data_IF_360454564176
#
_entry.id   IF_360454564176
#
_cell.length_a   1.000
_cell.length_b   1.000
_cell.length_c   1.000
_cell.angle_alpha   90.00
_cell.angle_beta   90.00
_cell.angle_gamma   90.00
#
_symmetry.space_group_name_H-M   'P 1'
#
loop_
_entity.id
_entity.type
_entity.pdbx_description
1 polymer ?
#
# COMPACT_ATOMS: atom_id res chain seq x y z
N UNK A 1 13.97 -5.32 -20.90
CA UNK A 1 13.51 -5.84 -19.95
C UNK A 1 12.20 -5.32 -19.49
N UNK A 2 11.34 -6.53 -18.45
CA UNK A 2 10.41 -6.11 -17.45
C UNK A 2 10.73 -6.22 -16.40
N UNK A 3 10.40 -5.41 -15.18
CA UNK A 3 10.91 -5.94 -13.67
C UNK A 3 9.34 -5.55 -13.27
N UNK A 4 9.05 -6.72 -12.80
CA UNK A 4 8.10 -7.08 -12.04
C UNK A 4 8.12 -7.18 -10.47
N UNK A 5 7.59 -6.23 -9.44
CA UNK A 5 7.83 -5.79 -7.97
C UNK A 5 6.55 -5.81 -7.14
N UNK A 6 6.85 -6.46 -6.25
CA UNK A 6 6.03 -5.95 -4.82
C UNK A 6 6.04 -5.47 -3.60
N UNK A 7 6.09 -4.57 -2.81
CA UNK A 7 5.89 -4.50 -1.28
C UNK A 7 5.76 -4.84 -0.05
N UNK A 8 5.79 -5.07 0.82
CA UNK A 8 4.80 -5.19 1.91
C UNK A 8 5.27 -3.95 3.31
N UNK A 9 4.62 -3.92 3.46
CA UNK A 9 5.17 -1.92 4.66
C UNK A 9 4.22 -2.17 5.54
N UNK A 10 4.76 -1.08 6.88
CA UNK A 10 4.29 -1.66 8.12
C UNK A 10 2.89 -0.97 8.68
N UNK A 11 2.61 -0.52 7.11
CA UNK A 11 0.91 0.83 7.26
C UNK A 11 0.59 0.91 5.94
N UNK A 12 -0.19 1.55 5.69
CA UNK A 12 -0.92 2.54 4.69
C UNK A 12 -0.25 3.59 4.27
N UNK A 13 -0.54 3.94 3.15
CA UNK A 13 0.42 5.91 3.03
C UNK A 13 -0.63 6.20 3.34
N UNK A 14 -0.01 7.51 3.90
CA UNK A 14 -0.72 8.48 4.43
C UNK A 14 -1.00 9.41 3.38
N UNK A 15 -2.36 9.77 2.74
CA UNK A 15 -2.24 11.16 1.73
C UNK A 15 -2.24 12.22 2.47
N UNK A 16 -2.31 12.45 3.88
CA UNK A 16 -2.93 13.70 4.87
C UNK A 16 -1.18 14.30 4.99
N UNK A 17 -0.19 13.24 4.66
CA UNK A 17 1.00 13.67 5.40
C UNK A 17 1.85 13.95 4.04
N UNK A 18 2.75 14.51 4.09
CA UNK A 18 3.70 14.78 2.97
C UNK A 18 4.53 13.71 2.67
N UNK A 19 5.26 13.23 2.12
CA UNK A 19 5.99 12.52 1.22
C UNK A 19 7.43 12.03 2.24
N UNK A 20 7.71 13.21 2.61
CA UNK A 20 8.97 12.95 3.72
C UNK A 20 8.53 12.49 4.88
N UNK A 21 7.28 12.56 5.64
CA UNK A 21 6.65 12.64 7.14
C UNK A 21 7.44 11.34 8.00
N UNK A 22 7.80 11.32 8.81
CA UNK A 22 7.80 10.23 9.91
C UNK A 22 7.07 9.23 9.61
N UNK A 23 5.62 9.39 9.57
CA UNK A 23 4.82 8.76 10.10
C UNK A 23 4.09 8.02 8.81
N UNK A 24 5.21 7.85 7.48
CA UNK A 24 4.85 7.31 6.65
C UNK A 24 5.25 5.99 6.47
N UNK A 25 4.44 5.19 6.06
CA UNK A 25 4.93 3.54 6.00
C UNK A 25 6.25 3.37 5.56
N UNK A 26 6.63 2.22 6.03
CA UNK A 26 8.20 1.80 5.93
C UNK A 26 7.82 0.54 5.04
N UNK A 27 9.27 0.13 4.38
CA UNK A 27 9.21 -1.06 3.44
C UNK A 27 9.32 -2.13 4.45
N UNK A 28 8.54 -3.11 4.61
CA UNK A 28 8.89 -4.54 4.93
C UNK A 28 9.47 -5.14 4.69
N UNK A 29 9.09 -5.35 3.34
CA UNK A 29 9.50 -6.81 2.43
C UNK A 29 9.69 -5.91 0.80
N UNK A 30 10.15 -6.85 0.28
CA UNK A 30 10.65 -6.32 -1.04
C UNK A 30 11.27 -7.95 -1.91
N UNK A 31 10.12 -8.04 -2.86
CA UNK A 31 10.83 -9.25 -4.06
C UNK A 31 9.95 -8.44 -5.42
N UNK A 32 11.08 -8.82 -6.28
CA UNK A 32 10.70 -8.75 -7.30
C UNK A 32 11.28 -9.72 -8.80
N UNK A 33 10.84 -9.56 -9.60
CA UNK A 33 11.35 -10.45 -10.88
C UNK A 33 11.86 -10.02 -12.34
N UNK A 34 13.29 -10.25 -12.80
CA UNK A 34 13.11 -9.54 -14.17
C UNK A 34 13.12 -10.63 -15.32
N UNK A 35 12.28 -10.36 -16.15
CA UNK A 35 12.18 -11.04 -17.55
C UNK A 35 12.49 -10.57 -18.77
N UNK A 36 13.08 -11.15 -19.53
CA UNK A 36 13.34 -10.62 -20.53
C UNK A 36 12.35 -10.30 -22.10
N UNK A 37 12.50 -10.57 -22.95
CA UNK A 37 11.53 -10.57 -23.94
C UNK A 37 10.55 -11.24 -24.35
N UNK A 38 11.09 -12.68 -24.12
CA UNK A 38 10.58 -14.09 -24.24
C UNK A 38 9.79 -14.84 -22.72
N UNK A 39 9.45 -13.69 -22.14
CA UNK A 39 8.70 -13.62 -21.07
C UNK A 39 9.41 -14.58 -19.68
N UNK A 40 10.66 -14.82 -20.10
CA UNK A 40 11.97 -16.10 -19.25
C UNK A 40 12.17 -15.11 -18.01
N UNK A 41 12.46 -15.12 -16.70
CA UNK A 41 12.45 -14.77 -15.90
C UNK A 41 14.16 -14.92 -15.76
N UNK A 42 14.86 -13.80 -15.55
CA UNK A 42 16.44 -13.89 -15.74
C UNK A 42 17.04 -13.63 -14.24
N UNK A 43 16.06 -12.81 -13.70
CA UNK A 43 16.64 -12.86 -12.12
C UNK A 43 15.64 -12.77 -11.19
N UNK A 44 15.70 -13.34 -9.97
CA UNK A 44 14.32 -13.49 -8.91
C UNK A 44 15.30 -12.93 -7.81
N UNK A 45 14.19 -11.82 -6.85
CA UNK A 45 14.79 -11.48 -5.59
C UNK A 45 13.92 -11.76 -4.65
N UNK A 46 13.82 -11.69 -3.42
CA UNK A 46 13.25 -11.42 -2.24
C UNK A 46 13.37 -11.41 -1.03
N UNK A 47 13.64 -10.42 -0.53
CA UNK A 47 14.14 -10.08 1.33
C UNK A 47 12.94 -9.58 2.17
N UNK A 48 12.96 -10.00 3.63
CA UNK A 48 12.41 -8.72 4.38
C UNK A 48 13.65 -7.95 4.70
N UNK A 49 13.11 -6.96 5.46
CA UNK A 49 14.10 -5.42 5.81
C UNK A 49 14.09 -5.50 6.99
N UNK A 50 15.12 -5.47 7.60
CA UNK A 50 15.60 -4.83 8.67
C UNK A 50 14.92 -3.66 8.98
N UNK A 51 13.95 -3.44 10.36
CA UNK A 51 13.76 -2.33 10.62
C UNK A 51 14.66 -1.62 11.68
N UNK A 52 16.29 -1.77 10.92
CA UNK A 52 17.51 -0.55 11.74
C UNK A 52 16.95 0.37 11.81
N UNK A 53 16.96 1.21 10.55
CA UNK A 53 16.78 2.21 10.29
C UNK A 53 15.19 3.05 10.34
N UNK A 54 15.05 4.19 11.59
CA UNK A 54 13.39 4.64 11.63
C UNK A 54 12.73 3.85 13.09
N UNK A 55 13.12 2.69 13.92
CA UNK A 55 12.97 1.58 14.70
C UNK A 55 11.75 1.27 14.76
N UNK A 56 10.80 1.62 13.47
CA UNK A 56 9.72 1.83 13.37
C UNK A 56 9.26 -0.13 13.86
N UNK A 57 7.58 -0.18 14.31
CA UNK A 57 7.37 -1.25 14.72
C UNK A 57 6.19 -1.56 13.62
N UNK A 58 5.85 -2.95 12.89
CA UNK A 58 4.73 -3.55 12.48
C UNK A 58 4.11 -3.51 13.40
N UNK A 59 2.37 -3.08 12.97
CA UNK A 59 1.50 -3.43 13.86
C UNK A 59 0.52 -4.57 14.11
N UNK A 60 0.21 -5.29 15.27
CA UNK A 60 -0.12 -6.68 14.62
C UNK A 60 -1.22 -7.11 13.88
N UNK A 61 -1.69 -6.02 13.39
CA UNK A 61 -3.12 -5.64 12.28
C UNK A 61 -2.37 -6.04 11.16
N UNK A 62 -1.50 -5.31 10.70
CA UNK A 62 -0.73 -5.26 9.62
C UNK A 62 0.31 -6.67 9.32
N UNK A 63 0.85 -7.24 10.34
CA UNK A 63 1.07 -8.86 10.98
C UNK A 63 0.68 -9.30 10.09
N UNK A 64 -0.90 -9.59 10.65
CA UNK A 64 -2.02 -10.38 10.33
C UNK A 64 -1.80 -10.38 8.63
N UNK A 65 -1.71 -9.63 8.11
CA UNK A 65 -1.84 -9.44 6.83
C UNK A 65 -0.86 -10.48 5.93
N UNK A 66 0.43 -10.03 6.09
CA UNK A 66 1.64 -10.47 5.52
C UNK A 66 2.38 -11.65 6.24
N UNK A 67 2.24 -11.55 7.14
CA UNK A 67 2.65 -12.65 8.13
C UNK A 67 4.07 -12.30 8.72
N UNK A 68 4.48 -10.94 8.67
CA UNK A 68 6.25 -10.50 9.06
C UNK A 68 5.83 -9.93 10.53
N UNK A 69 6.55 -10.30 11.45
CA UNK A 69 6.71 -9.68 13.04
C UNK A 69 7.63 -8.62 13.09
N UNK A 70 8.15 -7.71 13.59
CA UNK A 70 8.93 -6.80 13.73
C UNK A 70 10.18 -7.67 14.44
N UNK A 71 9.71 -8.67 15.12
CA UNK A 71 10.45 -9.83 15.55
C UNK A 71 11.58 -10.70 14.44
N UNK A 72 10.65 -11.16 13.64
CA UNK A 72 11.06 -12.17 12.51
C UNK A 72 11.78 -11.11 11.12
N UNK A 73 11.23 -9.42 11.08
CA UNK A 73 11.98 -9.03 10.47
C UNK A 73 13.25 -8.59 10.91
N UNK A 74 13.55 -8.61 12.01
CA UNK A 74 14.74 -8.00 12.75
C UNK A 74 15.89 -9.08 12.87
N UNK A 75 14.79 -10.42 13.07
CA UNK A 75 15.81 -11.79 12.57
C UNK A 75 16.58 -12.19 11.57
N UNK A 76 15.53 -12.13 10.58
CA UNK A 76 15.60 -12.39 9.26
C UNK A 76 16.09 -11.68 7.91
N UNK A 77 15.40 -10.09 8.03
CA UNK A 77 15.57 -9.05 7.70
C UNK A 77 17.11 -8.81 7.35
N UNK A 78 17.38 -7.98 6.03
CA UNK A 78 18.39 -7.33 5.62
C UNK A 78 18.28 -6.27 5.91
N UNK A 79 19.77 -5.37 5.25
CA UNK A 79 19.71 -3.43 5.94
C UNK A 79 18.48 -3.31 4.15
N UNK A 80 17.58 -2.40 4.48
CA UNK A 80 16.96 -1.66 3.34
C UNK A 80 18.26 -1.25 2.55
N UNK A 81 18.76 -0.41 2.84
CA UNK A 81 19.95 0.02 2.11
C UNK A 81 20.55 -0.89 0.69
N UNK A 82 21.08 -2.27 1.38
CA UNK A 82 21.34 -3.38 0.36
C UNK A 82 20.31 -3.74 -0.73
N UNK A 83 18.71 -4.23 0.25
CA UNK A 83 17.86 -4.52 -0.99
C UNK A 83 17.63 -3.74 -2.08
N UNK A 84 17.76 -2.15 -1.64
CA UNK A 84 17.18 -1.03 -2.79
C UNK A 84 18.35 -0.59 -3.67
N UNK A 85 19.66 -1.11 -3.36
CA UNK A 85 20.89 -1.34 -4.23
C UNK A 85 20.77 -2.59 -5.35
N UNK A 86 20.57 -3.52 -4.69
CA UNK A 86 20.11 -4.91 -5.57
C UNK A 86 18.77 -4.35 -6.50
N UNK A 87 17.95 -3.76 -5.94
CA UNK A 87 16.29 -3.17 -7.11
C UNK A 87 16.90 -2.21 -7.88
N UNK A 88 17.74 -1.21 -7.51
CA UNK A 88 18.60 -0.04 -8.24
C UNK A 88 19.41 -0.35 -9.36
N UNK A 89 20.13 -1.59 -9.37
CA UNK A 89 21.08 -2.01 -10.25
C UNK A 89 19.54 -2.88 -11.70
N UNK A 90 18.70 -3.72 -11.25
CA UNK A 90 17.77 -4.17 -12.02
C UNK A 90 16.88 -2.78 -13.00
N UNK A 91 16.63 -1.67 -11.68
CA UNK A 91 15.59 -1.01 -12.64
C UNK A 91 16.30 -0.23 -13.60
N UNK A 92 17.41 -0.12 -13.98
CA UNK A 92 18.52 0.94 -14.60
C UNK A 92 18.27 0.35 -15.96
N UNK A 93 18.29 -1.17 -16.01
CA UNK A 93 18.91 -2.28 -17.10
C UNK A 93 17.37 -2.16 -17.83
N UNK A 94 15.79 -2.13 -16.69
CA UNK A 94 14.46 -2.42 -17.47
C UNK A 94 13.96 -1.15 -17.98
N UNK A 95 13.56 -1.86 -19.02
CA UNK A 95 12.26 -0.31 -19.87
C UNK A 95 10.82 -0.23 -19.19
N UNK A 96 10.77 -1.22 -18.42
CA UNK A 96 9.13 -1.31 -17.68
C UNK A 96 9.26 -1.78 -16.48
N UNK A 97 8.45 -1.20 -15.61
CA UNK A 97 8.22 -1.56 -14.59
C UNK A 97 6.51 -2.08 -14.42
N UNK A 98 6.64 -2.96 -13.19
CA UNK A 98 5.24 -3.37 -13.34
C UNK A 98 4.67 -3.84 -12.07
N UNK A 99 3.38 -3.48 -11.09
CA UNK A 99 3.28 -4.00 -10.23
C UNK A 99 1.59 -4.21 -10.00
N UNK A 100 1.00 -4.62 -8.80
CA UNK A 100 -0.14 -4.59 -8.74
C UNK A 100 -0.82 -3.56 -7.43
N UNK A 101 -1.24 -2.74 -8.28
CA UNK A 101 -1.22 -1.22 -7.53
C UNK A 101 0.03 -0.33 -7.63
N UNK A 102 0.70 0.04 -8.38
CA UNK A 102 1.98 0.42 -8.46
C UNK A 102 2.24 1.37 -8.38
N UNK A 103 1.21 2.63 -8.08
CA UNK A 103 1.76 3.85 -7.28
C UNK A 103 1.78 3.97 -6.13
N UNK A 104 1.06 2.87 -5.15
CA UNK A 104 1.85 2.42 -4.13
C UNK A 104 3.24 1.91 -3.63
N UNK A 105 3.13 0.91 -4.58
CA UNK A 105 4.81 0.14 -4.29
C UNK A 105 5.93 1.36 -4.73
N UNK A 106 5.59 2.25 -6.13
CA UNK A 106 6.46 3.23 -6.57
C UNK A 106 6.98 4.23 -5.49
N UNK A 107 5.86 5.13 -4.74
CA UNK A 107 5.85 6.08 -3.58
C UNK A 107 6.28 5.25 -2.17
N UNK A 108 6.74 3.94 -2.06
CA UNK A 108 7.38 3.69 -1.00
C UNK A 108 8.92 3.72 -1.52
N UNK A 109 8.86 2.99 -2.25
CA UNK A 109 10.54 2.87 -2.91
C UNK A 109 11.23 4.12 -3.26
N UNK A 110 10.36 5.17 -3.92
CA UNK A 110 10.77 6.03 -3.56
C UNK A 110 11.41 7.08 -2.84
N UNK A 111 10.39 6.91 -1.75
CA UNK A 111 10.36 7.70 0.32
C UNK A 111 12.23 6.67 0.37
N UNK A 112 11.73 5.08 0.37
CA UNK A 112 13.27 4.38 1.13
C UNK A 112 14.43 5.39 0.21
N UNK A 113 14.61 5.25 -1.05
CA UNK A 113 15.16 5.83 -2.07
C UNK A 113 16.22 6.86 -1.50
N UNK A 114 14.99 7.99 -1.80
CA UNK A 114 15.30 9.46 -0.63
C UNK A 114 16.43 8.83 0.70
N UNK A 115 15.42 8.69 1.25
CA UNK A 115 15.52 8.21 2.56
C UNK A 115 17.31 7.73 2.98
N UNK A 116 18.00 6.85 1.41
CA UNK A 116 19.26 6.62 1.79
C UNK A 116 20.09 7.13 0.85
N UNK A 117 19.65 7.88 0.73
CA UNK A 117 20.23 8.86 -1.03
C UNK A 117 20.91 8.44 -1.85
N UNK A 118 19.70 7.23 -2.25
CA UNK A 118 20.29 6.36 -3.63
C UNK A 118 18.94 7.08 -4.77
N UNK A 119 19.90 7.28 -5.83
CA UNK A 119 19.11 7.81 -7.11
C UNK A 119 18.13 6.52 -8.08
N UNK A 120 16.65 7.49 -7.93
CA UNK A 120 15.61 6.71 -8.43
C UNK A 120 16.33 6.86 -10.34
N UNK A 121 15.61 6.17 -10.47
CA UNK A 121 15.96 5.89 -12.32
C UNK A 121 14.74 5.53 -12.95
N UNK A 122 13.63 6.95 -13.14
CA UNK A 122 12.58 6.79 -14.06
C UNK A 122 12.32 5.86 -15.29
N UNK A 123 12.14 4.60 -14.80
CA UNK A 123 11.72 3.61 -16.12
C UNK A 123 10.69 4.31 -17.37
N UNK A 124 11.31 3.93 -18.57
CA UNK A 124 10.77 4.17 -19.66
C UNK A 124 8.69 3.93 -19.60
N UNK A 125 8.16 3.12 -18.90
CA UNK A 125 7.05 2.64 -19.19
C UNK A 125 6.83 1.87 -17.41
N UNK A 126 5.62 2.24 -17.22
CA UNK A 126 5.26 2.08 -16.15
C UNK A 126 3.86 1.06 -16.40
N UNK A 127 3.22 -0.14 -15.78
CA UNK A 127 2.07 -0.59 -15.83
C UNK A 127 1.80 -1.15 -14.60
N UNK A 128 0.51 -0.91 -14.90
CA UNK A 128 -0.53 -1.01 -13.44
C UNK A 128 -1.41 -1.99 -13.43
N UNK A 129 -1.33 -4.00 -13.29
CA UNK A 129 -2.58 -4.69 -13.40
C UNK A 129 -3.50 -4.41 -12.52
N UNK A 130 -3.64 -3.62 -11.62
CA UNK A 130 -4.50 -3.16 -10.78
C UNK A 130 -5.82 -2.23 -11.50
N UNK A 131 -5.21 -1.33 -12.34
CA UNK A 131 -6.16 -0.18 -13.02
C UNK A 131 -6.04 -1.02 -14.49
N UNK A 132 -5.62 -2.15 -15.11
CA UNK A 132 -5.73 -2.73 -16.29
C UNK A 132 -6.60 -4.05 -16.21
N UNK A 133 -7.15 -4.52 -14.88
CA UNK A 133 -7.93 -5.19 -14.62
C UNK A 133 -9.33 -4.64 -14.50
N UNK A 134 -9.35 -3.25 -13.55
CA UNK A 134 -10.54 -2.61 -13.29
C UNK A 134 -11.71 -3.09 -14.46
N UNK A 135 -11.47 -2.29 -15.29
CA UNK A 135 -12.57 -2.26 -16.85
C UNK A 135 -12.79 -3.23 -17.37
N UNK A 136 -11.73 -4.89 -17.19
CA UNK A 136 -11.88 -5.55 -17.29
C UNK A 136 -13.04 -6.38 -16.57
N UNK A 137 -13.00 -6.30 -14.80
CA UNK A 137 -13.55 -6.77 -13.94
C UNK A 137 -15.25 -6.22 -13.51
N UNK A 138 -14.82 -4.75 -13.89
CA UNK A 138 -15.89 -3.99 -13.30
C UNK A 138 -16.87 -4.25 -12.18
N UNK A 139 -16.31 -4.58 -11.55
CA UNK A 139 -16.41 -4.48 -9.82
C UNK A 139 -17.23 -3.91 -9.20
N UNK A 140 -18.51 -4.09 -8.86
CA UNK A 140 -19.42 -3.02 -7.61
C UNK A 140 -18.42 -2.50 -6.67
N UNK A 141 -18.56 -1.46 -6.85
CA UNK A 141 -18.61 0.30 -5.80
C UNK A 141 -19.57 0.50 -5.23
N UNK A 142 -18.86 0.79 -3.73
CA UNK A 142 -19.79 1.96 -3.23
C UNK A 142 -19.88 3.83 -4.13
N UNK A 143 -18.82 3.60 -4.61
CA UNK A 143 -18.75 5.18 -6.10
C UNK A 143 -19.16 4.94 -7.03
N UNK A 144 -19.11 6.06 -7.76
CA UNK A 144 -19.28 6.25 -9.07
C UNK A 144 -18.45 5.76 -10.12
N UNK A 145 -17.53 5.12 -9.73
CA UNK A 145 -16.58 4.09 -10.58
C UNK A 145 -16.19 2.82 -10.23
N UNK A 146 -15.55 2.00 -11.10
CA UNK A 146 -15.25 0.43 -10.44
C UNK A 146 -14.49 0.07 -9.55
N UNK A 147 -14.66 -0.35 -8.85
CA UNK A 147 -13.96 -1.12 -7.23
C UNK A 147 -12.30 -1.56 -7.73
N UNK A 148 -11.35 -1.23 -7.57
CA UNK A 148 -10.01 -1.23 -7.80
C UNK A 148 -10.19 -3.11 -7.07
N UNK A 149 -9.99 -3.69 -7.83
CA UNK A 149 -9.38 -5.43 -8.03
C UNK A 149 -8.47 -5.63 -7.44
N UNK A 150 -8.85 -6.50 -6.27
CA UNK A 150 -7.37 -7.04 -5.43
C UNK A 150 -6.60 -8.09 -6.75
N UNK A 151 -5.36 -8.26 -6.13
CA UNK A 151 -4.67 -8.76 -7.19
C UNK A 151 -5.23 -10.96 -7.18
N UNK A 152 -5.55 -10.94 -5.74
CA UNK A 152 -6.38 -12.19 -5.79
C UNK A 152 -8.29 -12.43 -6.78
N UNK A 153 -8.61 -11.11 -6.79
CA UNK A 153 -9.65 -11.13 -7.71
C UNK A 153 -9.54 -11.41 -9.27
N UNK A 154 -8.18 -10.43 -9.42
CA UNK A 154 -7.65 -10.41 -11.01
C UNK A 154 -7.45 -11.95 -11.15
N UNK A 155 -7.02 -12.33 -10.44
CA UNK A 155 -6.19 -13.73 -10.99
C UNK A 155 -7.05 -15.31 -10.72
N UNK A 156 -8.71 -14.91 -9.65
CA UNK A 156 -9.28 -15.80 -9.49
C UNK A 156 -10.42 -15.46 -10.95
N UNK A 157 -10.03 -14.25 -11.26
CA UNK A 157 -11.74 -14.22 -12.49
C UNK A 157 -10.68 -14.71 -14.25
N UNK A 158 -9.51 -14.84 -13.73
CA UNK A 158 -8.79 -15.01 -15.21
C UNK A 158 -8.29 -16.48 -15.26
N UNK A 159 -8.01 -16.93 -14.15
CA UNK A 159 -7.79 -18.44 -14.12
C UNK A 159 -8.38 -19.64 -13.62
N UNK A 160 -9.06 -19.07 -12.85
CA UNK A 160 -10.11 -19.89 -11.88
C UNK A 160 -9.92 -20.76 -11.13
N UNK A 161 -8.50 -20.30 -10.38
CA UNK A 161 -7.39 -20.96 -9.09
C UNK A 161 -7.75 -20.16 -7.93
N UNK A 162 -7.91 -21.08 -7.10
CA UNK A 162 -7.80 -21.12 -5.67
C UNK A 162 -6.30 -20.55 -5.51
N UNK A 163 -5.57 -19.73 -5.05
CA UNK A 163 -4.45 -19.49 -4.64
C UNK A 163 -4.50 -19.63 -2.92
N UNK A 164 -3.11 -19.84 -2.77
CA UNK A 164 -3.73 -19.74 -0.77
C UNK A 164 -2.20 -18.91 -0.52
N UNK A 165 -2.39 -18.22 0.52
CA UNK A 165 -1.10 -17.44 0.91
C UNK A 165 -0.92 -16.00 -0.08
N UNK A 166 -1.92 -15.15 -0.74
CA UNK A 166 -1.93 -14.09 -0.64
C UNK A 166 -1.19 -13.18 0.27
N UNK A 167 0.21 -12.37 -0.07
CA UNK A 167 0.91 -11.31 0.96
C UNK A 167 1.99 -11.79 1.28
N UNK A 168 2.71 -12.58 0.44
CA UNK A 168 3.83 -13.00 0.57
C UNK A 168 4.12 -12.69 -0.88
N UNK A 169 5.30 -11.37 -0.59
CA UNK A 169 5.49 -10.38 -1.52
C UNK A 169 6.26 -10.77 -2.99
N UNK A 170 6.80 -12.13 -2.86
CA UNK A 170 7.45 -12.62 -3.78
C UNK A 170 6.49 -13.76 -4.78
N UNK A 171 5.82 -14.33 -4.24
CA UNK A 171 4.07 -15.25 -5.11
C UNK A 171 3.70 -13.86 -5.02
N UNK A 172 3.22 -12.92 -4.75
CA UNK A 172 2.70 -11.67 -5.44
C UNK A 172 2.99 -11.21 -6.92
N UNK A 173 4.56 -11.30 -6.56
CA UNK A 173 5.16 -10.84 -8.12
C UNK A 173 4.74 -12.06 -8.62
N UNK A 174 5.16 -13.06 -8.99
CA UNK A 174 4.90 -14.29 -9.42
C UNK A 174 3.42 -14.37 -10.70
N UNK A 175 2.22 -13.94 -9.62
CA UNK A 175 1.00 -13.87 -10.10
C UNK A 175 0.86 -12.01 -10.64
N UNK A 176 1.70 -11.09 -10.29
CA UNK A 176 1.26 -10.12 -10.97
C UNK A 176 1.99 -10.00 -12.37
N UNK A 177 3.24 -11.10 -12.35
CA UNK A 177 3.81 -11.11 -13.82
C UNK A 177 2.95 -12.03 -15.07
N UNK A 178 2.36 -13.05 -14.19
CA UNK A 178 1.37 -14.19 -15.06
C UNK A 178 0.37 -13.43 -15.76
N UNK A 179 -0.86 -12.85 -14.74
CA UNK A 179 -1.58 -11.73 -15.14
C UNK A 179 -1.11 -10.69 -15.69
N UNK A 180 -0.27 -10.13 -15.25
CA UNK A 180 0.45 -9.39 -16.85
C UNK A 180 0.44 -9.67 -18.29
N UNK A 181 1.07 -10.60 -18.09
CA UNK A 181 1.25 -11.85 -19.79
C UNK A 181 -0.14 -12.66 -20.16
N UNK A 182 -0.58 -12.55 -19.46
CA UNK A 182 -2.18 -12.63 -19.52
C UNK A 182 -2.69 -11.89 -20.04
N UNK A 183 -3.13 -10.74 -19.51
CA UNK A 183 -3.87 -9.43 -20.13
C UNK A 183 -3.02 -9.06 -21.39
N UNK A 184 -1.68 -9.19 -21.76
CA UNK A 184 -0.79 -8.85 -22.78
C UNK A 184 -1.43 -9.64 -24.11
N UNK A 185 -1.36 -10.97 -23.34
CA UNK A 185 -2.30 -12.22 -24.89
C UNK A 185 -3.05 -12.14 -25.38
N UNK A 186 -4.16 -11.77 -24.19
CA UNK A 186 -5.91 -11.34 -24.37
C UNK A 186 -5.97 -9.84 -25.52
N UNK A 187 -4.51 -9.38 -25.93
CA UNK A 187 -4.80 -8.04 -26.40
C UNK A 187 -5.63 -6.85 -25.83
N UNK A 188 -5.64 -7.12 -24.20
CA UNK A 188 -6.24 -6.16 -23.01
C UNK A 188 -5.03 -5.20 -23.23
N UNK A 189 -5.59 -3.34 -23.80
CA UNK A 189 -4.86 -2.61 -23.61
C UNK A 189 -4.08 -2.22 -22.30
N UNK A 190 -2.69 -2.29 -21.81
CA UNK A 190 -1.99 -2.31 -20.88
C UNK A 190 -2.16 -0.59 -20.03
N UNK A 191 -2.88 -0.80 -19.09
CA UNK A 191 -2.58 0.56 -17.92
C UNK A 191 -1.55 1.08 -17.13
N UNK A 192 -1.44 2.46 -17.14
CA UNK A 192 -0.17 2.80 -16.17
C UNK A 192 -1.00 3.10 -14.76
N UNK A 193 -0.39 3.37 -13.73
CA UNK A 193 -0.73 4.01 -12.68
C UNK A 193 -1.56 4.96 -12.75
N UNK A 194 -2.71 5.43 -12.62
CA UNK A 194 -3.66 6.86 -12.64
C UNK A 194 -3.93 7.01 -10.66
N UNK A 195 -3.30 8.77 -11.19
CA UNK A 195 -3.69 9.62 -9.54
C UNK A 195 -5.17 8.82 -9.23
N UNK A 196 -5.39 8.10 -7.59
CA UNK A 196 -6.32 8.57 -6.97
C UNK A 196 -7.48 9.14 -6.86
N UNK A 197 -8.39 9.67 -7.12
CA UNK A 197 -9.52 10.88 -7.00
C UNK A 197 -9.16 11.19 -5.09
N UNK A 198 -8.95 12.15 -4.73
CA UNK A 198 -8.71 12.70 -3.24
C UNK A 198 -10.46 12.86 -3.02
N UNK A 199 -11.19 12.92 -3.44
CA UNK A 199 -12.43 12.22 -3.42
C UNK A 199 -13.58 11.18 -2.99
N UNK A 200 -12.49 10.21 -2.54
CA UNK A 200 -12.30 9.02 -1.88
C UNK A 200 -11.80 9.49 -0.43
N UNK A 201 -11.71 10.35 -0.10
CA UNK A 201 -11.32 10.58 1.47
C UNK A 201 -12.73 12.13 1.58
N UNK A 202 -13.69 11.46 2.55
CA UNK A 202 -15.07 12.27 3.58
C UNK A 202 -13.68 13.30 4.25
N UNK A 203 -14.26 14.13 3.14
CA UNK A 203 -14.25 15.68 3.71
C UNK A 203 -15.36 16.04 5.33
N UNK A 204 -14.60 15.97 6.65
CA UNK A 204 -15.65 16.86 7.70
C UNK A 204 -15.03 18.44 7.57
N UNK A 205 -15.85 19.19 7.83
CA UNK A 205 -15.30 20.54 8.14
C UNK A 205 -17.05 21.38 8.71
N UNK A 206 -16.74 22.57 8.88
CA UNK A 206 -18.19 23.37 9.39
C UNK A 206 -18.08 22.66 10.53
N UNK A 207 -19.96 22.40 11.22
CA UNK A 207 -20.53 21.65 12.24
C UNK A 207 -20.28 20.79 12.30
N UNK A 208 -19.92 19.96 11.67
CA UNK A 208 -19.61 18.43 11.45
C UNK A 208 -18.09 18.26 12.45
N UNK A 209 -17.34 19.37 11.86
CA UNK A 209 -15.93 19.10 12.49
C UNK A 209 -15.77 19.36 13.93
N UNK A 210 -16.66 20.59 14.27
CA UNK A 210 -16.65 21.21 15.52
C UNK A 210 -17.14 20.14 16.51
N UNK A 211 -17.89 19.33 15.77
CA UNK A 211 -18.81 18.49 16.77
C UNK A 211 -18.05 17.49 17.19
N UNK A 212 -17.18 16.81 15.64
CA UNK A 212 -15.84 15.82 16.09
C UNK A 212 -14.86 16.15 16.50
N UNK A 213 -14.26 17.29 16.78
CA UNK A 213 -13.25 17.66 17.57
C UNK A 213 -14.21 18.06 19.31
N UNK A 214 -14.55 18.62 19.68
CA UNK A 214 -15.67 17.88 20.52
C UNK A 214 -15.80 17.06 21.17
N UNK A 215 -16.24 15.96 19.88
CA UNK A 215 -16.78 14.90 20.74
C UNK A 215 -14.93 13.80 21.44
N UNK A 216 -14.12 14.42 20.25
CA UNK A 216 -12.84 13.48 20.36
C UNK A 216 -11.96 14.10 22.23
N UNK A 217 -12.31 15.25 22.28
CA UNK A 217 -11.59 16.15 23.30
C UNK A 217 -12.60 15.34 24.67
N UNK A 218 -13.54 14.73 24.48
CA UNK A 218 -15.02 14.56 25.98
C UNK A 218 -14.86 13.26 25.96
N UNK A 219 -13.93 12.42 24.90
CA UNK A 219 -14.57 11.08 24.93
C UNK A 219 -13.71 10.12 26.32
N UNK A 220 -14.75 9.83 27.14
CA UNK A 220 -14.40 8.74 28.43
C UNK A 220 -13.52 7.79 27.97
N UNK A 221 -11.99 7.79 27.95
CA UNK A 221 -10.78 7.02 27.84
C UNK A 221 -11.07 5.62 28.23
N UNK A 222 -12.18 5.40 29.53
CA UNK A 222 -12.53 4.26 30.20
C UNK A 222 -13.85 3.40 29.30
N UNK A 223 -14.32 3.87 28.76
CA UNK A 223 -15.28 3.39 27.60
C UNK A 223 -14.05 2.59 26.14
N UNK A 224 -13.24 3.20 25.83
CA UNK A 224 -12.64 2.61 24.57
C UNK A 224 -11.66 1.41 25.41
N UNK A 225 -11.68 0.44 24.18
CA UNK A 225 -10.00 -0.60 24.84
C UNK A 225 -9.05 -0.02 23.60
N UNK A 226 -7.64 -0.18 24.06
CA UNK A 226 -6.58 0.30 23.34
C UNK A 226 -6.58 0.83 21.98
N UNK A 227 -6.88 -0.80 21.53
CA UNK A 227 -7.02 0.13 20.07
C UNK A 227 -8.05 1.14 19.77
N UNK A 228 -8.94 1.22 19.96
CA UNK A 228 -10.11 2.39 19.94
C UNK A 228 -9.01 3.86 20.70
N UNK A 229 -8.77 3.82 21.63
CA UNK A 229 -7.61 5.24 22.09
C UNK A 229 -6.76 5.52 21.59
N UNK A 230 -5.55 4.50 20.64
CA UNK A 230 -4.75 4.71 19.77
C UNK A 230 -5.67 5.32 18.27
N UNK A 231 -6.21 5.07 18.21
CA UNK A 231 -7.31 5.35 16.73
C UNK A 231 -7.86 6.76 17.38
N UNK A 232 -8.34 7.24 17.84
CA UNK A 232 -9.01 8.59 18.54
C UNK A 232 -7.91 9.70 18.63
N UNK A 233 -6.36 9.09 19.32
CA UNK A 233 -5.44 9.99 19.44
C UNK A 233 -4.69 10.26 18.19
N UNK A 234 -4.53 9.22 17.10
CA UNK A 234 -4.63 9.56 15.87
C UNK A 234 -5.44 10.46 14.70
N UNK A 235 -6.28 9.91 15.40
CA UNK A 235 -7.41 11.21 14.77
C UNK A 235 -7.16 12.67 15.10
N UNK A 236 -6.71 12.70 16.23
CA UNK A 236 -6.59 13.93 17.32
C UNK A 236 -5.35 14.76 16.87
N UNK A 237 -4.06 14.04 16.47
CA UNK A 237 -3.00 13.73 15.71
C UNK A 237 -3.31 14.51 14.28
N UNK A 238 -4.36 14.23 13.88
CA UNK A 238 -4.40 15.28 12.68
C UNK A 238 -5.20 16.19 12.34
N UNK A 239 -6.45 16.37 13.59
CA UNK A 239 -6.99 17.85 13.69
C UNK A 239 -5.77 18.54 13.95
N UNK A 240 -5.23 18.42 14.34
CA UNK A 240 -4.04 19.63 15.17
C UNK A 240 -2.52 19.96 13.75
N UNK A 241 -3.31 19.45 12.57
CA UNK A 241 -2.90 19.41 11.30
C UNK A 241 -3.31 20.30 10.26
N UNK A 242 -4.74 20.69 10.76
CA UNK A 242 -5.15 21.14 10.08
C UNK A 242 -6.67 22.22 10.75
N UNK A 243 -6.70 23.75 10.09
CA UNK A 243 -7.33 24.68 11.30
C UNK A 243 -9.03 24.58 11.00
N UNK A 244 -9.43 24.10 10.12
CA UNK A 244 -11.00 23.86 9.80
C UNK A 244 -11.40 22.60 9.17
N UNK A 245 -10.79 22.06 8.92
CA UNK A 245 -11.44 20.37 8.45
C UNK A 245 -10.60 18.94 8.59
N UNK A 246 -11.13 17.96 8.20
CA UNK A 246 -10.09 16.63 8.38
C UNK A 246 -10.28 15.70 7.03
N UNK A 247 -9.51 14.89 6.65
CA UNK A 247 -9.77 14.01 5.60
C UNK A 247 -9.98 12.63 6.75
N UNK A 248 -10.71 11.90 6.03
CA UNK A 248 -11.00 10.59 6.90
C UNK A 248 -11.64 9.80 5.42
N UNK A 249 -10.86 8.22 5.50
CA UNK A 249 -10.88 7.27 4.71
C UNK A 249 -12.64 6.80 5.50
N UNK A 250 -13.52 6.35 4.66
CA UNK A 250 -15.02 5.78 4.68
C UNK A 250 -14.70 4.72 5.87
N UNK A 251 -13.76 3.90 6.06
CA UNK A 251 -12.93 3.40 7.34
C UNK A 251 -13.01 3.51 8.38
N UNK A 252 -11.91 5.12 8.77
CA UNK A 252 -11.46 5.80 9.71
C UNK A 252 -13.18 6.24 9.89
N UNK A 253 -14.05 6.95 9.17
CA UNK A 253 -15.19 8.02 9.68
C UNK A 253 -16.28 6.29 9.90
N UNK A 254 -16.53 5.24 9.32
CA UNK A 254 -17.68 4.05 9.70
C UNK A 254 -16.80 4.07 11.62
N UNK A 255 -15.54 3.90 11.93
CA UNK A 255 -14.99 2.86 13.14
C UNK A 255 -15.46 4.92 14.49
N UNK A 256 -15.43 5.89 13.51
CA UNK A 256 -15.44 7.37 14.46
C UNK A 256 -16.74 7.07 15.22
N UNK A 257 -17.69 6.72 14.11
CA UNK A 257 -19.09 6.51 14.27
C UNK A 257 -19.69 5.60 15.09
N UNK A 258 -19.01 4.53 15.29
CA UNK A 258 -18.86 2.95 16.32
C UNK A 258 -18.56 3.38 17.73
N UNK A 259 -17.54 4.18 17.67
CA UNK A 259 -16.92 4.56 18.97
C UNK A 259 -17.79 6.15 19.29
N UNK A 260 -18.23 7.00 18.45
CA UNK A 260 -19.58 8.19 18.94
C UNK A 260 -21.01 7.16 19.52
N UNK A 261 -21.31 6.13 18.77
CA UNK A 261 -22.12 5.65 19.38
C UNK A 261 -21.78 4.69 21.14
N UNK A 262 -20.95 4.49 21.42
CA UNK A 262 -20.23 4.00 22.66
C UNK A 262 -20.51 4.95 23.36
N UNK A 263 -19.75 6.36 23.18
CA UNK A 263 -20.27 7.33 23.87
C UNK A 263 -21.37 7.96 24.18
N UNK A 264 -21.94 7.95 23.84
CA UNK A 264 -23.57 8.18 23.89
C UNK A 264 -24.84 7.18 24.01
N UNK A 265 -24.01 5.79 24.55
CA UNK A 265 -24.48 4.83 25.28
C UNK A 265 -24.07 4.71 26.81
#
# INVERSE_FOLDING_TARGET
MILFFDTETNGLWRRDLGPNHSDQPHLVSLAFQVCDKDEKVIMQYSSRIQPMHGGYLIPKDVEKIHGISTDIANETGVPCKSALWIFQEYLGRCDAIVAHNTAFDIQIMKREFEAYGIKWYEPKKTYCTMMTCKDELKLKSDHKDFKFPKLQECFDHFFHRGIQNYHDALLDVQLCKELFYHLKRKGIELKGPQDIPKELLLRIDGERYKSLVKFLKEIDATKLNEWELDFCKSVIDKLDKYDEHILLSKKQHAVLRKIYGKFNS
#
